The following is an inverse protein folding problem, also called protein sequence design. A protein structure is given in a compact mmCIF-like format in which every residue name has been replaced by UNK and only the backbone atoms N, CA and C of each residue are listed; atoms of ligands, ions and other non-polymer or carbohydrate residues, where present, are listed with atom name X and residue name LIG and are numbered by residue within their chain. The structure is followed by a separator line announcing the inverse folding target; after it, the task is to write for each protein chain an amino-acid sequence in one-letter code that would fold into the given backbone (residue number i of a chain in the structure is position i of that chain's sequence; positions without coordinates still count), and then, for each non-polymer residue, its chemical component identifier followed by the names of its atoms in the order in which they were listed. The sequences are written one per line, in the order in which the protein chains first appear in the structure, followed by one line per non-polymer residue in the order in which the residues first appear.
data_IF_374389138888
#
_entry.id   IF_374389138888
#
_cell.length_a   1.000
_cell.length_b   1.000
_cell.length_c   1.000
_cell.angle_alpha   90.00
_cell.angle_beta   90.00
_cell.angle_gamma   90.00
#
_symmetry.space_group_name_H-M   'P 1'
#
loop_
_entity.id
_entity.type
_entity.pdbx_description
1 polymer ?
#
# COMPACT_ATOMS: atom_id res chain seq x y z
N UNK A 1 -20.21 -0.19 10.50
CA UNK A 1 -18.90 -1.07 10.02
C UNK A 1 -17.88 0.34 10.49
N UNK A 2 -16.97 0.79 10.84
CA UNK A 2 -15.84 1.55 10.86
C UNK A 2 -14.84 0.85 10.30
N UNK A 3 -14.58 1.10 9.01
CA UNK A 3 -13.50 0.32 8.89
C UNK A 3 -11.93 0.52 8.55
N UNK A 4 -11.48 1.75 9.45
CA UNK A 4 -10.67 2.84 9.95
C UNK A 4 -9.52 2.88 8.58
N UNK A 5 -10.10 2.78 7.29
CA UNK A 5 -9.12 2.84 6.04
C UNK A 5 -9.05 4.76 5.67
N UNK A 6 -9.79 5.14 6.79
CA UNK A 6 -9.83 7.03 5.95
C UNK A 6 -8.62 7.00 7.34
N UNK A 7 -8.15 6.24 8.10
CA UNK A 7 -6.30 6.70 8.64
C UNK A 7 -5.63 6.10 8.19
N UNK A 8 -5.64 5.67 6.77
CA UNK A 8 -4.63 5.22 6.15
C UNK A 8 -3.93 6.12 5.55
N UNK A 9 -4.21 7.56 5.75
CA UNK A 9 -3.84 8.62 4.74
C UNK A 9 -4.57 10.10 5.23
N UNK A 10 -4.65 9.93 6.84
CA UNK A 10 -5.02 11.33 7.02
C UNK A 10 -3.60 12.20 7.63
N UNK A 11 -2.64 11.55 7.38
CA UNK A 11 -1.19 12.94 7.52
C UNK A 11 -1.00 12.41 8.76
N UNK A 12 -1.37 11.44 9.93
CA UNK A 12 -1.92 11.46 11.45
C UNK A 12 -0.96 10.03 11.37
N UNK A 13 0.41 10.60 11.87
CA UNK A 13 1.49 8.95 12.64
C UNK A 13 1.35 8.99 13.44
N UNK A 14 -0.02 8.90 14.63
CA UNK A 14 -0.05 8.36 16.11
C UNK A 14 -0.35 7.06 16.69
N UNK A 15 -1.20 6.97 16.09
CA UNK A 15 -2.65 5.32 16.25
C UNK A 15 -3.18 5.19 15.29
N UNK A 16 -3.33 5.67 13.84
CA UNK A 16 -4.26 5.13 13.02
C UNK A 16 -4.16 3.86 12.32
N UNK A 17 -4.40 2.71 12.62
CA UNK A 17 -4.59 1.49 11.47
C UNK A 17 -5.55 1.32 10.85
N UNK A 18 -5.00 0.73 9.73
CA UNK A 18 -6.49 -0.13 8.87
C UNK A 18 -6.27 -1.61 8.95
N UNK A 19 -7.08 -2.49 9.38
CA UNK A 19 -7.08 -4.05 9.32
C UNK A 19 -7.69 -4.81 8.71
N UNK A 20 -7.34 -6.32 8.51
CA UNK A 20 -8.27 -7.05 7.69
C UNK A 20 -7.60 -8.32 8.40
N UNK A 21 -8.73 -9.19 8.96
CA UNK A 21 -8.91 -10.26 9.23
C UNK A 21 -7.88 -11.65 8.65
N UNK A 22 -7.60 -11.62 7.10
CA UNK A 22 -6.52 -12.22 6.50
C UNK A 22 -5.27 -11.85 6.65
N UNK A 23 -4.75 -13.00 6.31
CA UNK A 23 -3.03 -12.58 5.76
C UNK A 23 -2.71 -11.97 4.86
N UNK A 24 -3.55 -11.55 4.11
CA UNK A 24 -3.24 -10.60 2.35
C UNK A 24 -4.64 -10.35 2.36
N UNK A 25 -4.25 -8.60 2.39
CA UNK A 25 -5.01 -7.62 2.23
C UNK A 25 -4.94 -6.63 0.85
N UNK A 26 -6.17 -5.95 0.50
CA UNK A 26 -5.56 -4.46 -0.53
C UNK A 26 -6.46 -3.58 -0.27
N UNK A 27 -5.53 -2.22 -0.72
CA UNK A 27 -7.08 -0.83 -0.51
C UNK A 27 -6.63 -0.50 -2.13
N UNK A 28 -7.56 -0.01 -3.07
CA UNK A 28 -7.36 0.35 -4.22
C UNK A 28 -8.07 1.99 -4.09
N UNK A 29 -7.40 3.10 -4.66
CA UNK A 29 -7.00 4.41 -4.63
C UNK A 29 -7.77 4.79 -6.36
N UNK A 30 -8.81 5.09 -6.73
CA UNK A 30 -8.70 5.81 -7.96
C UNK A 30 -8.04 7.71 -7.54
N UNK A 31 -7.27 7.56 -8.52
CA UNK A 31 -6.16 8.97 -8.25
C UNK A 31 -7.25 10.37 -8.99
N UNK A 32 -8.17 10.23 -9.49
CA UNK A 32 -9.45 10.55 -10.97
C UNK A 32 -8.82 11.68 -11.74
N UNK A 33 -7.04 10.91 -12.00
CA UNK A 33 -6.29 11.38 -13.48
C UNK A 33 -4.85 10.33 -12.74
N UNK A 34 -5.05 10.14 -14.91
CA UNK A 34 -3.01 9.87 -15.39
C UNK A 34 -2.16 10.96 -14.35
N UNK A 35 -1.75 9.97 -13.36
CA UNK A 35 -0.11 10.01 -12.38
C UNK A 35 1.28 9.09 -13.09
N UNK A 36 2.17 9.58 -13.65
CA UNK A 36 3.59 8.88 -13.22
C UNK A 36 4.76 9.22 -12.37
N UNK A 37 5.51 8.33 -12.46
CA UNK A 37 6.76 8.85 -11.57
C UNK A 37 6.30 9.20 -10.04
N UNK A 38 5.99 7.56 -10.18
CA UNK A 38 5.55 7.56 -8.80
C UNK A 38 6.55 7.17 -7.58
N UNK A 39 5.86 7.88 -6.40
CA UNK A 39 7.28 7.48 -4.93
C UNK A 39 5.84 6.94 -4.14
N UNK A 40 5.90 5.99 -3.45
CA UNK A 40 5.66 5.01 -2.40
C UNK A 40 6.28 5.52 -1.03
N UNK A 41 5.59 5.67 0.07
CA UNK A 41 6.09 5.06 1.88
C UNK A 41 5.13 4.52 2.27
N UNK A 42 5.34 3.43 2.90
CA UNK A 42 4.52 2.59 4.49
C UNK A 42 5.01 2.86 5.39
N UNK A 43 4.25 2.71 6.88
CA UNK A 43 4.25 2.45 7.91
C UNK A 43 3.69 1.68 8.75
N UNK A 44 4.45 1.21 9.50
CA UNK A 44 3.79 0.06 10.08
C UNK A 44 4.71 0.12 11.81
N UNK A 45 3.99 -0.56 12.68
CA UNK A 45 4.24 -0.54 14.52
C UNK A 45 5.58 -1.53 14.50
N UNK A 46 6.13 -1.78 13.51
CA UNK A 46 6.89 -2.93 13.95
C UNK A 46 7.37 -3.77 15.10
N UNK A 47 6.09 -4.13 15.62
CA UNK A 47 6.25 -4.56 17.00
C UNK A 47 5.21 -6.11 17.28
N UNK A 48 3.99 -6.00 16.40
CA UNK A 48 2.46 -6.83 16.82
C UNK A 48 2.57 -7.83 15.62
N UNK A 49 2.08 -8.91 16.23
CA UNK A 49 1.84 -10.17 15.77
C UNK A 49 0.79 -9.55 14.15
N UNK A 50 0.14 -8.56 13.61
CA UNK A 50 -0.52 -8.22 12.46
C UNK A 50 0.25 -7.32 11.60
N UNK A 51 1.78 -7.10 11.57
CA UNK A 51 2.67 -6.05 10.74
C UNK A 51 2.56 -6.72 9.65
N UNK A 52 2.41 -5.66 8.57
CA UNK A 52 2.11 -5.95 7.51
C UNK A 52 4.43 -6.80 7.44
N UNK A 53 4.22 -7.12 6.65
CA UNK A 53 5.40 -7.84 6.66
C UNK A 53 5.94 -7.45 4.86
N UNK A 54 5.24 -7.61 3.98
CA UNK A 54 5.38 -7.32 2.88
C UNK A 54 4.12 -6.73 1.86
N UNK A 55 4.76 -6.11 1.05
CA UNK A 55 4.21 -5.24 0.45
C UNK A 55 4.15 -4.67 -1.10
N UNK A 56 3.31 -4.58 -1.60
CA UNK A 56 3.71 -4.04 -3.24
C UNK A 56 2.32 -2.97 -3.59
N UNK A 57 2.92 -2.49 -4.94
CA UNK A 57 1.89 -1.68 -5.66
C UNK A 57 1.73 -2.05 -7.16
N UNK A 58 0.20 -2.15 -7.36
CA UNK A 58 -0.43 -2.87 -8.40
C UNK A 58 -1.47 -1.45 -9.13
N UNK A 59 -1.31 -1.57 -10.49
CA UNK A 59 -1.90 -0.59 -11.27
C UNK A 59 -3.07 -1.33 -11.60
N UNK A 60 -4.18 -0.99 -12.34
CA UNK A 60 -5.36 -1.76 -13.58
C UNK A 60 -4.81 -1.56 -14.69
N UNK A 61 -4.62 -2.36 -15.44
CA UNK A 61 -4.59 -2.82 -16.80
C UNK A 61 -5.70 -3.58 -17.63
N UNK A 62 -6.35 -2.52 -18.26
CA UNK A 62 -7.32 -2.59 -19.48
C UNK A 62 -7.51 -4.06 -20.26
N UNK A 63 -5.98 -3.62 -21.20
CA UNK A 63 -6.08 -4.63 -22.06
C UNK A 63 -5.36 -6.06 -21.31
N UNK A 64 -5.02 -6.10 -20.16
CA UNK A 64 -4.91 -7.21 -19.80
C UNK A 64 -6.57 -7.82 -18.81
N UNK A 65 -7.22 -6.82 -18.52
CA UNK A 65 -8.05 -6.94 -17.62
C UNK A 65 -7.82 -7.22 -16.46
N UNK A 66 -7.18 -6.99 -15.44
CA UNK A 66 -6.15 -7.34 -14.53
C UNK A 66 -5.07 -6.46 -14.01
N UNK A 67 -5.23 -6.88 -12.42
CA UNK A 67 -4.01 -5.71 -11.78
C UNK A 67 -2.99 -6.36 -12.17
N UNK A 68 -1.67 -5.29 -12.23
CA UNK A 68 -0.34 -5.71 -12.71
C UNK A 68 0.71 -4.81 -11.39
N UNK A 69 1.51 -5.86 -11.38
CA UNK A 69 2.68 -5.21 -10.64
C UNK A 69 3.28 -3.80 -11.27
N UNK A 70 2.95 -2.65 -10.05
CA UNK A 70 4.27 -1.13 -11.19
C UNK A 70 5.22 -1.60 -9.94
N UNK A 71 5.22 -2.03 -9.02
CA UNK A 71 6.86 -2.60 -8.21
C UNK A 71 6.46 -4.08 -7.71
N UNK A 72 7.70 -5.11 -7.51
CA UNK A 72 8.10 -5.99 -6.90
C UNK A 72 7.47 -5.91 -5.44
N UNK A 73 7.14 -7.07 -4.84
CA UNK A 73 6.95 -7.20 -3.56
C UNK A 73 8.50 -6.60 -2.51
N UNK A 74 8.39 -5.43 -1.63
CA UNK A 74 9.14 -4.98 -0.66
C UNK A 74 8.90 -5.83 0.37
N UNK A 75 9.85 -6.14 1.16
CA UNK A 75 9.74 -6.30 2.45
C UNK A 75 9.69 -5.44 3.73
N UNK A 76 9.12 -5.13 4.35
CA UNK A 76 8.99 -3.70 5.45
C UNK A 76 9.34 -4.85 6.95
N UNK A 77 10.34 -4.02 7.48
CA UNK A 77 10.47 -4.22 8.70
C UNK A 77 11.19 -3.22 10.00
N UNK A 78 10.72 -2.07 9.45
CA UNK A 78 11.15 -0.67 10.17
C UNK A 78 9.83 0.27 10.36
N UNK A 79 9.80 0.83 11.36
CA UNK A 79 8.56 2.17 11.89
C UNK A 79 8.93 3.50 10.76
N UNK A 80 10.09 3.56 10.10
CA UNK A 80 10.72 4.63 9.92
C UNK A 80 10.23 4.31 8.76
N UNK A 81 9.49 5.60 7.65
CA UNK A 81 9.49 6.09 6.31
C UNK A 81 10.40 5.50 5.76
N UNK A 82 10.28 4.73 4.32
CA UNK A 82 11.06 4.21 3.46
C UNK A 82 10.23 4.77 2.38
N UNK A 83 11.55 5.31 1.32
CA UNK A 83 10.61 5.54 -0.22
C UNK A 83 10.95 4.72 -0.90
N UNK A 84 9.89 4.27 -1.65
CA UNK A 84 10.08 3.20 -2.54
C UNK A 84 9.82 3.75 -4.31
N UNK A 85 10.62 3.55 -5.19
CA UNK A 85 9.75 3.85 -6.61
C UNK A 85 10.17 2.78 -7.72
N UNK A 86 8.86 2.48 -7.94
CA UNK A 86 8.78 1.85 -9.43
C UNK A 86 10.44 1.76 -10.36
N UNK A 87 10.42 0.72 -10.84
CA UNK A 87 11.65 0.60 -11.59
C UNK A 87 10.96 1.17 -13.35
N UNK A 88 9.82 1.00 -13.23
CA UNK A 88 9.79 1.47 -14.64
C UNK A 88 8.98 2.59 -14.88
N UNK A 89 8.39 3.89 -15.32
CA UNK A 89 7.69 5.29 -15.23
C UNK A 89 6.48 4.79 -15.68
N UNK A 90 5.42 4.07 -15.19
CA UNK A 90 3.67 3.81 -15.84
C UNK A 90 2.56 5.01 -15.48
N UNK A 91 2.55 5.46 -16.37
CA UNK A 91 1.08 6.24 -15.92
C UNK A 91 -0.09 5.39 -15.58
N UNK A 92 -0.89 5.52 -14.98
CA UNK A 92 -2.40 4.94 -14.36
C UNK A 92 -3.14 6.05 -13.22
N UNK A 93 -4.47 5.53 -13.51
CA UNK A 93 -5.52 6.11 -12.77
C UNK A 93 -5.71 6.07 -11.45
N UNK A 94 -5.36 4.22 -11.37
CA UNK A 94 -5.82 3.75 -10.22
C UNK A 94 -4.79 2.81 -9.83
N UNK A 95 -4.74 2.79 -8.36
CA UNK A 95 -3.47 2.24 -7.61
C UNK A 95 -4.06 1.25 -6.46
N UNK A 96 -3.76 -0.06 -6.72
CA UNK A 96 -3.94 -1.07 -5.34
C UNK A 96 -2.73 -1.41 -4.65
N UNK A 97 -2.95 -0.26 -2.86
CA UNK A 97 -1.54 -1.34 -2.09
C UNK A 97 -2.15 -2.62 -2.17
N UNK A 98 -0.99 -3.53 -1.88
CA UNK A 98 -1.31 -5.04 -1.51
C UNK A 98 -0.50 -4.98 -0.38
N UNK A 99 -0.87 -5.85 0.69
CA UNK A 99 -0.32 -6.10 1.72
C UNK A 99 -0.69 -7.55 2.14
N UNK A 100 0.73 -7.82 2.68
CA UNK A 100 0.87 -9.63 3.50
C UNK A 100 1.56 -9.34 5.11
N UNK A 101 0.91 -10.52 5.60
CA UNK A 101 1.63 -10.73 6.92
C UNK A 101 1.97 -12.40 6.90
N UNK A 102 3.38 -12.88 6.89
CA UNK A 102 3.38 -14.01 6.58
C UNK A 102 3.38 -15.13 7.84
N UNK A 103 2.95 -14.61 8.92
CA UNK A 103 2.15 -15.62 10.07
C UNK A 103 1.11 -16.25 9.82
N UNK A 104 1.30 -17.45 10.44
CA UNK A 104 -0.16 -18.40 9.98
C UNK A 104 -0.91 -18.26 10.63
N UNK A 105 -2.24 -17.97 9.91
CA UNK A 105 -3.55 -16.88 10.84
C UNK A 105 -3.48 -15.35 10.95
N UNK A 106 -2.34 -14.46 10.36
CA UNK A 106 -1.93 -13.51 10.23
C UNK A 106 -3.09 -12.66 9.96
N UNK A 107 -2.93 -11.40 10.63
CA UNK A 107 -4.23 -10.23 10.51
C UNK A 107 -3.34 -9.53 9.99
N UNK A 108 -3.61 -8.80 8.85
CA UNK A 108 -2.74 -7.62 8.28
C UNK A 108 -3.22 -6.06 9.02
N UNK A 109 -1.95 -5.55 9.47
CA UNK A 109 -2.36 -3.90 9.64
C UNK A 109 -1.35 -2.90 8.75
N UNK A 110 -1.65 -2.11 8.74
CA UNK A 110 -0.84 -0.65 8.07
C UNK A 110 -1.38 0.20 8.81
N UNK A 111 -0.03 1.06 9.36
CA UNK A 111 -0.46 2.85 10.37
C UNK A 111 -0.53 3.71 8.93
N UNK A 112 0.54 3.77 7.80
CA UNK A 112 -0.22 4.91 6.77
C UNK A 112 0.55 4.20 5.70
N UNK A 113 -0.10 5.16 4.73
CA UNK A 113 0.55 4.65 3.24
C UNK A 113 0.58 5.79 2.42
N UNK A 114 1.69 7.05 2.00
CA UNK A 114 1.84 7.59 1.00
C UNK A 114 1.63 7.52 -0.49
N UNK A 115 1.37 8.14 -1.36
CA UNK A 115 1.74 7.84 -2.53
C UNK A 115 1.62 9.20 -3.33
N UNK A 116 2.78 9.57 -3.80
CA UNK A 116 3.08 11.00 -4.48
C UNK A 116 3.28 10.30 -6.21
N UNK A 117 2.87 11.68 -6.84
CA UNK A 117 3.54 11.21 -8.54
C UNK A 117 3.00 12.64 -8.77
N UNK A 118 3.55 12.78 -10.02
CA UNK A 118 3.39 13.77 -11.57
C UNK A 118 1.89 13.63 -12.25
N UNK A 119 1.71 14.50 -12.37
CA UNK A 119 -0.01 14.59 -13.26
C UNK A 119 0.58 14.79 -14.75
N UNK A 120 0.01 13.44 -15.60
CA UNK A 120 0.46 13.32 -17.26
C UNK A 120 -0.01 14.63 -18.08
#
# INVERSE_FOLDING_TARGET
WDSGLGKLWDGVTETGEASSNVNESWVQFDLGADYERFAFTIQQDNCCTWMTTHWKVQRWSASQNAWIDIMPYQAINTAAPVVYRPSANVATTNIRLYVRNSNENGKVGVQEFNATGVRK
#
